data_IF_832436623222
#
_entry.id   IF_832436623222
#
_cell.length_a   1.000
_cell.length_b   1.000
_cell.length_c   1.000
_cell.angle_alpha   90.00
_cell.angle_beta   90.00
_cell.angle_gamma   90.00
#
_symmetry.space_group_name_H-M   'P 1'
#
loop_
_entity.id
_entity.type
_entity.pdbx_description
1 polymer ?
#
# COMPACT_ATOMS: atom_id res chain seq x y z
N UNK A 1 -7.29 -0.18 -4.86
CA UNK A 1 -7.64 0.05 -3.79
C UNK A 1 -8.94 -1.05 -3.03
N UNK A 2 -9.17 -2.02 -3.33
CA UNK A 2 -9.95 -3.11 -2.35
C UNK A 2 -9.20 -3.49 -1.29
N UNK A 3 -8.15 -4.10 -1.69
CA UNK A 3 -7.20 -4.65 -0.47
C UNK A 3 -6.37 -3.96 0.85
N UNK A 4 -6.58 -2.58 -0.02
CA UNK A 4 -6.47 -1.22 1.03
C UNK A 4 -7.40 -0.84 2.12
N UNK A 5 -8.65 -0.94 1.39
CA UNK A 5 -10.01 -1.04 2.47
C UNK A 5 -10.08 -1.47 2.95
N UNK A 6 -10.09 -3.14 2.94
CA UNK A 6 -9.89 -4.14 3.87
C UNK A 6 -8.73 -3.93 5.09
N UNK A 7 -7.59 -4.00 4.83
CA UNK A 7 -6.76 -3.81 5.67
C UNK A 7 -7.09 -2.53 6.53
N UNK A 8 -7.76 -1.64 6.17
CA UNK A 8 -7.99 0.03 6.89
C UNK A 8 -9.36 -0.93 7.78
N UNK A 9 -9.90 -1.19 7.21
CA UNK A 9 -11.65 -1.95 8.05
C UNK A 9 -11.08 -2.86 8.94
N UNK A 10 -10.12 -4.21 8.91
CA UNK A 10 -9.71 -4.96 9.95
C UNK A 10 -8.90 -4.17 11.13
N UNK A 11 -8.14 -2.88 10.87
CA UNK A 11 -7.14 -2.30 11.41
C UNK A 11 -8.37 -1.05 12.61
N UNK A 12 -9.55 -1.03 11.98
CA UNK A 12 -10.37 -0.02 12.14
C UNK A 12 -10.08 1.47 12.37
N UNK A 13 -9.03 1.67 11.04
CA UNK A 13 -8.67 2.92 10.72
C UNK A 13 -9.01 3.44 9.79
N UNK A 14 -9.41 4.88 9.86
CA UNK A 14 -9.86 5.96 8.71
C UNK A 14 -8.68 6.08 7.51
N UNK A 15 -9.26 6.18 6.49
CA UNK A 15 -8.39 6.92 5.44
C UNK A 15 -7.49 8.03 5.81
N UNK A 16 -7.93 8.43 6.64
CA UNK A 16 -7.31 9.85 6.72
C UNK A 16 -6.47 9.91 8.08
N UNK A 17 -6.55 8.75 8.72
CA UNK A 17 -5.39 8.24 9.69
C UNK A 17 -4.24 8.21 9.60
N UNK A 18 -4.17 7.63 8.34
CA UNK A 18 -3.21 7.12 7.44
C UNK A 18 -2.35 8.64 7.52
N UNK A 19 -1.41 8.59 7.89
CA UNK A 19 -0.08 9.94 7.74
C UNK A 19 0.48 9.71 6.36
N UNK A 20 1.00 8.29 6.00
CA UNK A 20 2.10 8.06 4.72
C UNK A 20 2.06 7.03 4.07
N UNK A 21 2.49 6.94 2.73
CA UNK A 21 2.21 5.83 1.96
C UNK A 21 3.40 5.70 1.27
N UNK A 22 3.81 4.66 1.10
CA UNK A 22 5.43 4.28 0.93
C UNK A 22 5.12 3.52 -0.48
N UNK A 23 5.12 3.63 -1.81
CA UNK A 23 5.19 3.30 -3.07
C UNK A 23 5.98 2.49 -3.62
N UNK A 24 6.59 1.32 -3.47
CA UNK A 24 7.24 0.54 -3.79
C UNK A 24 7.31 0.09 -5.56
N UNK A 25 8.07 -0.40 -6.09
CA UNK A 25 8.09 -1.16 -7.22
C UNK A 25 8.14 -0.62 -8.67
N UNK A 26 8.89 -0.83 -9.09
CA UNK A 26 9.17 -0.08 -10.43
C UNK A 26 8.07 0.86 -11.17
N UNK A 27 7.05 0.70 -11.05
CA UNK A 27 5.38 1.37 -11.09
C UNK A 27 5.66 2.64 -10.44
N UNK A 28 5.91 1.88 -9.15
CA UNK A 28 5.71 3.41 -8.21
C UNK A 28 6.70 4.23 -8.48
N UNK A 29 7.65 4.77 -8.88
CA UNK A 29 8.45 5.46 -9.58
C UNK A 29 8.06 6.05 -10.37
N UNK A 30 7.36 5.88 -11.47
CA UNK A 30 6.67 6.71 -12.50
C UNK A 30 5.44 6.56 -12.79
N UNK A 31 4.36 6.13 -11.56
CA UNK A 31 2.80 6.71 -11.45
C UNK A 31 2.85 7.79 -11.28
N UNK A 32 2.07 8.63 -11.83
CA UNK A 32 1.72 10.35 -11.33
C UNK A 32 0.49 10.06 -10.51
N UNK A 33 0.94 10.21 -9.37
CA UNK A 33 -0.07 9.96 -7.90
C UNK A 33 -1.57 10.66 -8.17
N UNK A 34 -1.82 11.85 -9.06
CA UNK A 34 -2.85 12.41 -8.98
C UNK A 34 -3.89 11.33 -10.24
N UNK A 35 -3.26 11.42 -11.33
CA UNK A 35 -3.74 9.95 -11.88
C UNK A 35 -3.98 8.81 -11.31
N UNK A 36 -3.21 8.45 -10.27
CA UNK A 36 -3.72 6.99 -9.41
C UNK A 36 -4.81 7.34 -8.20
N UNK A 37 -4.54 8.37 -7.75
CA UNK A 37 -5.79 9.38 -7.07
C UNK A 37 -7.23 9.29 -8.18
N UNK A 38 -7.03 9.83 -9.07
CA UNK A 38 -8.39 10.12 -9.99
C UNK A 38 -8.85 8.35 -10.88
N UNK A 39 -8.26 8.09 -10.82
CA UNK A 39 -8.87 6.43 -11.39
C UNK A 39 -8.78 5.92 -9.90
N UNK A 40 -9.04 5.97 -8.86
CA UNK A 40 -9.50 5.44 -7.77
C UNK A 40 -8.26 4.01 -7.07
N UNK A 41 -7.02 4.15 -7.89
CA UNK A 41 -5.91 3.28 -7.86
C UNK A 41 -5.58 3.20 -6.40
N UNK A 42 -5.07 4.41 -5.94
CA UNK A 42 -4.71 5.20 -4.33
C UNK A 42 -5.49 5.84 -4.19
N UNK A 43 -6.39 5.64 -2.79
CA UNK A 43 -7.47 6.10 -2.35
C UNK A 43 -6.78 7.84 -1.08
N UNK A 44 -6.15 8.06 -1.20
CA UNK A 44 -5.16 9.31 -0.74
C UNK A 44 -5.21 10.48 -1.66
N UNK A 45 -4.71 11.53 -0.40
CA UNK A 45 -3.82 12.70 -0.92
C UNK A 45 -2.72 12.73 -1.42
N UNK A 46 -2.09 13.02 -2.76
CA UNK A 46 -1.47 12.63 -3.13
C UNK A 46 0.17 12.97 -2.73
N UNK A 47 0.03 14.00 -1.61
CA UNK A 47 0.90 14.20 -0.89
C UNK A 47 1.67 13.57 0.43
N UNK A 48 0.39 12.61 0.80
CA UNK A 48 0.71 11.13 1.17
C UNK A 48 1.54 9.85 0.41
N UNK A 49 1.31 10.21 -0.41
CA UNK A 49 2.01 9.06 -1.90
C UNK A 49 3.29 9.20 -1.58
N UNK A 50 4.69 8.64 -1.11
CA UNK A 50 5.78 9.27 -1.61
C UNK A 50 6.55 7.46 -2.04
N UNK A 51 7.18 8.07 -3.45
CA UNK A 51 7.72 6.64 -4.19
C UNK A 51 9.76 6.40 -3.64
N UNK A 52 9.23 5.16 -3.21
CA UNK A 52 10.38 4.65 -2.66
C UNK A 52 11.40 3.38 -3.74
N UNK A 53 10.71 3.44 -4.47
CA UNK A 53 11.61 2.66 -5.32
C UNK A 53 11.65 1.48 -5.35
N UNK A 54 12.75 0.52 -5.96
CA UNK A 54 12.63 -0.96 -5.76
C UNK A 54 13.11 -1.03 -4.32
N UNK A 55 12.72 -1.46 -3.56
CA UNK A 55 12.54 -1.55 -2.02
C UNK A 55 13.41 -3.47 -1.28
N UNK A 56 12.85 -4.30 -2.11
CA UNK A 56 13.22 -5.20 -2.48
C UNK A 56 14.90 -5.39 -2.56
N UNK A 57 15.11 -4.50 -3.33
CA UNK A 57 16.79 -4.61 -4.29
C UNK A 57 17.48 -3.64 -2.62
N UNK A 58 17.04 -3.03 -2.43
CA UNK A 58 17.43 -2.15 -1.62
C UNK A 58 17.81 -2.92 -0.10
N UNK A 59 16.74 -3.48 0.29
CA UNK A 59 16.94 -4.37 1.59
C UNK A 59 17.79 -5.26 1.27
N UNK A 60 17.94 -6.17 0.06
CA UNK A 60 18.80 -7.30 -0.58
C UNK A 60 19.98 -6.52 -0.65
N UNK A 61 20.75 -5.34 -1.03
CA UNK A 61 21.73 -4.59 -0.79
C UNK A 61 22.29 -4.40 0.64
N UNK A 62 21.24 -4.08 1.74
CA UNK A 62 21.10 -3.56 2.88
C UNK A 62 21.97 -5.25 3.65
N UNK A 63 21.05 -6.36 3.65
CA UNK A 63 21.38 -7.43 3.81
C UNK A 63 22.66 -7.83 3.50
N UNK A 64 22.88 -7.87 2.30
CA UNK A 64 24.40 -8.09 2.01
C UNK A 64 25.97 -7.35 2.55
N UNK A 65 25.47 -5.91 2.73
CA UNK A 65 26.65 -4.77 2.92
C UNK A 65 26.38 -4.50 4.38
N UNK A 66 25.35 -4.57 5.13
CA UNK A 66 25.10 -4.31 6.12
C UNK A 66 23.97 -5.12 7.07
N UNK A 67 24.67 -6.54 7.34
CA UNK A 67 23.72 -7.56 7.71
C UNK A 67 23.32 -7.26 9.40
N UNK A 68 24.41 -6.55 10.21
CA UNK A 68 24.37 -5.85 11.70
C UNK A 68 23.19 -4.66 11.57
N UNK A 69 23.32 -4.02 10.54
CA UNK A 69 22.29 -2.64 10.82
C UNK A 69 20.87 -2.69 10.80
N UNK A 70 20.48 -4.07 10.80
CA UNK A 70 18.98 -4.32 10.36
C UNK A 70 18.21 -5.55 10.78
N UNK A 71 17.10 -5.48 12.20
CA UNK A 71 16.83 -7.07 12.77
C UNK A 71 15.29 -7.13 12.05
N UNK A 72 15.63 -7.87 10.40
CA UNK A 72 14.72 -8.49 9.65
C UNK A 72 14.09 -9.63 10.80
N UNK A 73 14.15 -10.32 11.28
CA UNK A 73 13.88 -11.19 12.46
C UNK A 73 12.48 -10.50 12.93
N UNK A 74 13.04 -9.18 13.94
CA UNK A 74 11.74 -8.37 14.00
C UNK A 74 10.42 -7.55 13.09
N UNK A 75 11.41 -7.75 12.29
CA UNK A 75 10.29 -7.15 11.29
C UNK A 75 9.15 -8.44 10.76
N UNK A 76 9.82 -9.08 10.56
CA UNK A 76 9.09 -10.66 10.00
C UNK A 76 7.92 -10.98 11.18
N UNK A 77 8.58 -11.15 12.50
CA UNK A 77 7.31 -11.00 13.48
C UNK A 77 6.26 -10.07 13.57
N UNK A 78 6.30 -8.92 13.24
CA UNK A 78 5.12 -8.32 13.49
C UNK A 78 4.56 -8.17 12.12
N UNK A 79 4.99 -9.01 10.84
CA UNK A 79 4.61 -9.30 9.87
C UNK A 79 2.98 -10.07 9.68
N UNK A 80 2.07 -9.60 9.24
CA UNK A 80 0.57 -10.34 8.73
C UNK A 80 0.18 -10.64 7.58
N UNK A 81 0.60 -12.21 7.26
CA UNK A 81 -0.29 -12.21 6.44
C UNK A 81 -2.33 -12.49 5.84
N UNK A 82 -2.50 -11.15 5.28
CA UNK A 82 -4.32 -11.11 5.35
C UNK A 82 -4.21 -11.73 4.17
N UNK A 83 -5.28 -13.09 3.96
CA UNK A 83 -5.35 -13.79 2.57
C UNK A 83 -6.88 -12.95 2.26
N UNK A 84 -6.57 -12.03 1.34
CA UNK A 84 -7.70 -11.37 0.97
C UNK A 84 -9.67 -12.46 0.10
N UNK A 85 -9.03 -13.63 -0.84
CA UNK A 85 -10.04 -14.16 -0.83
C UNK A 85 -10.53 -15.08 0.04
N UNK A 86 -10.32 -15.21 1.44
CA UNK A 86 -10.91 -15.45 2.35
C UNK A 86 -11.74 -15.02 3.13
N UNK A 87 -11.67 -13.21 2.73
CA UNK A 87 -12.37 -12.09 3.48
C UNK A 87 -13.88 -12.23 2.98
N UNK A 88 -14.67 -12.63 3.36
CA UNK A 88 -16.36 -12.79 3.15
C UNK A 88 -16.72 -11.44 2.24
N UNK A 89 -16.33 -9.77 2.68
CA UNK A 89 -16.25 -8.82 2.43
C UNK A 89 -15.64 -8.75 1.19
N UNK A 90 -14.44 -9.42 0.53
CA UNK A 90 -13.60 -8.62 -0.53
C UNK A 90 -14.35 -9.04 -1.62
N UNK A 91 -15.59 -9.70 -2.34
CA UNK A 91 -16.00 -10.06 -3.67
C UNK A 91 -16.57 -8.48 -3.47
N UNK A 92 -17.26 -7.67 -2.64
CA UNK A 92 -18.29 -7.19 -2.18
C UNK A 92 -17.53 -5.54 -2.79
N UNK A 93 -16.39 -5.07 -1.85
CA UNK A 93 -16.18 -4.39 -2.11
C UNK A 93 -15.02 -4.01 -3.38
N UNK A 94 -14.21 -5.97 -3.84
CA UNK A 94 -13.65 -5.00 -5.01
C UNK A 94 -14.63 -4.84 -6.70
N UNK A 95 -15.57 -5.02 -5.99
CA UNK A 95 -16.48 -4.73 -7.34
C UNK A 95 -17.48 -2.90 -7.17
N UNK A 96 -17.12 -2.98 -5.62
CA UNK A 96 -17.40 -1.21 -5.63
C UNK A 96 -16.41 -0.33 -6.14
N UNK A 97 -14.96 -0.95 -6.16
CA UNK A 97 -13.40 -0.56 -6.42
C UNK A 97 -13.21 -0.76 -8.01
N UNK A 98 -13.97 -1.45 -8.84
CA UNK A 98 -14.15 -1.22 -10.25
C UNK A 98 -14.56 -0.41 -11.29
N UNK A 99 -15.26 0.51 -10.30
CA UNK A 99 -15.64 1.93 -11.01
C UNK A 99 -14.50 2.77 -10.78
N UNK A 100 -14.38 4.00 -11.92
CA UNK A 100 -13.80 5.01 -11.58
C UNK A 100 -14.04 5.81 -10.21
N UNK A 101 -13.83 6.58 -9.64
CA UNK A 101 -14.39 7.39 -8.80
C UNK A 101 -15.20 8.42 -9.19
N UNK A 102 -16.18 8.93 -8.59
CA UNK A 102 -16.72 10.44 -9.46
C UNK A 102 -15.93 11.43 -9.12
N UNK A 103 -15.96 12.39 -10.24
CA UNK A 103 -14.62 13.43 -10.10
C UNK A 103 -14.80 14.12 -8.31
N UNK A 104 -13.13 14.21 -7.96
CA UNK A 104 -13.07 14.78 -6.77
C UNK A 104 -13.29 16.39 -7.07
N UNK A 105 -14.25 17.35 -6.57
CA UNK A 105 -14.25 18.57 -6.40
C UNK A 105 -12.83 19.44 -5.69
#
# INVERSE_FOLDING_TARGET
>A
AAGVRILLQRKGVAVDDVKRIYLAGAFGNYVDRHSAQRIGLLDFEPEKVQPVGNTALLGAKMALFAPDDEDYSSIRRICEHVSLNEDPAFQDIYVEEMSFPAARE
#
